data_IF_277131071591
#
_entry.id   IF_277131071591
#
_cell.length_a   1.000
_cell.length_b   1.000
_cell.length_c   1.000
_cell.angle_alpha   90.00
_cell.angle_beta   90.00
_cell.angle_gamma   90.00
#
_symmetry.space_group_name_H-M   'P 1'
#
loop_
_entity.id
_entity.type
_entity.pdbx_description
1 polymer ?
#
# COMPACT_ATOMS: atom_id res chain seq x y z
N UNK A 1 14.56 14.01 -64.68
CA UNK A 1 13.55 14.06 -63.50
C UNK A 1 13.95 15.77 -63.27
N UNK A 2 13.20 16.62 -62.90
CA UNK A 2 13.55 18.37 -62.43
C UNK A 2 14.00 18.22 -61.08
N UNK A 3 15.04 18.99 -60.60
CA UNK A 3 15.77 19.30 -59.52
C UNK A 3 14.76 19.30 -58.32
N UNK A 4 13.77 19.69 -58.84
CA UNK A 4 12.30 20.26 -57.87
C UNK A 4 11.50 19.25 -57.41
N UNK A 5 11.26 18.32 -58.25
CA UNK A 5 10.48 16.72 -57.89
C UNK A 5 11.48 15.95 -56.95
N UNK A 6 13.26 16.01 -56.93
CA UNK A 6 14.09 14.98 -55.92
C UNK A 6 13.83 16.36 -54.34
N UNK A 7 13.76 17.34 -54.74
CA UNK A 7 13.67 18.04 -53.28
C UNK A 7 12.20 17.73 -52.58
N UNK A 8 10.90 17.68 -53.06
CA UNK A 8 10.00 17.39 -52.66
C UNK A 8 9.89 15.60 -52.01
N UNK A 9 10.40 15.06 -53.01
CA UNK A 9 10.43 13.79 -52.36
C UNK A 9 11.52 13.55 -51.35
N UNK A 10 12.72 14.53 -51.13
CA UNK A 10 13.48 14.11 -49.54
C UNK A 10 12.58 15.12 -48.69
N UNK A 11 11.71 16.02 -49.04
CA UNK A 11 10.64 16.66 -47.66
C UNK A 11 10.15 15.49 -47.53
N UNK A 12 9.26 14.62 -47.73
CA UNK A 12 8.32 13.45 -47.99
C UNK A 12 9.07 12.62 -46.70
N UNK A 13 9.84 11.97 -47.35
CA UNK A 13 11.02 10.85 -46.00
C UNK A 13 10.88 11.67 -44.73
N UNK A 14 11.35 12.89 -44.89
CA UNK A 14 11.83 13.67 -43.16
C UNK A 14 10.79 13.34 -42.29
N UNK A 15 9.43 14.06 -42.91
CA UNK A 15 8.35 14.47 -42.29
C UNK A 15 7.68 12.78 -41.98
N UNK A 16 8.04 11.64 -42.85
CA UNK A 16 7.39 10.17 -42.73
C UNK A 16 8.64 9.78 -41.52
N UNK A 17 9.65 9.81 -41.24
CA UNK A 17 10.65 9.73 -40.27
C UNK A 17 9.91 10.35 -39.00
N UNK A 18 9.76 11.42 -39.11
CA UNK A 18 9.62 12.52 -37.61
C UNK A 18 8.37 11.85 -36.97
N UNK A 19 7.50 11.49 -37.29
CA UNK A 19 6.59 11.06 -37.16
C UNK A 19 6.28 9.53 -36.76
N UNK A 20 7.24 8.52 -37.28
CA UNK A 20 7.62 7.66 -36.37
C UNK A 20 8.35 7.48 -35.29
N UNK A 21 9.22 8.88 -35.21
CA UNK A 21 9.52 8.40 -33.68
C UNK A 21 9.20 9.15 -32.27
N UNK A 22 7.84 9.54 -32.49
CA UNK A 22 6.92 9.84 -31.61
C UNK A 22 5.85 8.62 -30.99
N UNK A 23 5.44 8.42 -32.18
CA UNK A 23 4.35 6.77 -31.53
C UNK A 23 5.58 5.55 -31.22
N UNK A 24 6.83 5.55 -31.19
CA UNK A 24 7.42 4.88 -30.82
C UNK A 24 8.02 4.99 -29.50
N UNK A 25 8.16 6.18 -28.47
CA UNK A 25 7.91 6.72 -27.74
C UNK A 25 7.34 6.51 -26.42
N UNK A 26 5.85 6.39 -27.04
CA UNK A 26 5.17 6.10 -25.81
C UNK A 26 4.82 4.22 -25.85
N UNK A 27 5.32 3.63 -26.63
CA UNK A 27 4.88 1.94 -26.59
C UNK A 27 6.01 1.38 -25.95
N UNK A 28 6.43 2.17 -24.52
CA UNK A 28 7.43 1.47 -23.55
C UNK A 28 7.39 2.05 -22.20
N UNK A 29 6.28 2.28 -21.29
CA UNK A 29 6.34 2.36 -20.02
C UNK A 29 4.85 1.78 -19.51
N UNK A 30 5.29 0.60 -19.07
CA UNK A 30 4.85 -0.38 -18.35
C UNK A 30 3.94 0.62 -17.30
N UNK A 31 2.86 0.53 -16.93
CA UNK A 31 2.22 0.99 -16.09
C UNK A 31 2.49 0.06 -15.09
N UNK A 32 2.95 0.88 -14.04
CA UNK A 32 2.54 0.24 -12.80
C UNK A 32 1.35 -0.25 -11.70
N UNK A 33 1.26 -1.24 -12.04
CA UNK A 33 -0.73 -1.82 -11.67
C UNK A 33 -0.32 -2.69 -9.99
N UNK A 34 -1.12 -1.73 -8.91
CA UNK A 34 -1.58 -1.65 -7.70
C UNK A 34 -1.53 -2.99 -7.40
N UNK A 35 -1.34 -3.24 -5.98
CA UNK A 35 -1.95 -4.34 -5.48
C UNK A 35 -3.66 -4.56 -5.35
N UNK A 36 -4.02 -3.39 -4.91
CA UNK A 36 -5.76 -2.93 -4.82
C UNK A 36 -6.10 -2.89 -6.60
N UNK A 37 -5.29 -2.28 -6.84
CA UNK A 37 -6.45 -2.53 -8.78
C UNK A 37 -5.96 -4.05 -8.99
N UNK A 38 -5.54 -5.05 -8.97
CA UNK A 38 -5.66 -5.96 -8.94
C UNK A 38 -6.51 -7.14 -8.24
N UNK A 39 -7.94 -6.36 -8.43
CA UNK A 39 -9.62 -7.40 -7.81
C UNK A 39 -9.51 -8.58 -8.20
N UNK A 40 -9.16 -8.96 -9.31
CA UNK A 40 -9.21 -10.51 -9.85
C UNK A 40 -8.28 -11.34 -9.29
N UNK A 41 -7.49 -11.15 -8.05
CA UNK A 41 -6.19 -11.48 -7.68
C UNK A 41 -6.79 -11.61 -6.31
N UNK A 42 -8.09 -10.93 -5.51
CA UNK A 42 -8.40 -11.07 -4.18
C UNK A 42 -9.87 -11.09 -4.06
N UNK A 43 -10.33 -10.47 -4.46
CA UNK A 43 -12.17 -10.62 -4.65
C UNK A 43 -12.89 -12.01 -4.03
N UNK A 44 -12.43 -13.15 -5.00
CA UNK A 44 -12.44 -14.79 -4.51
C UNK A 44 -12.52 -14.84 -3.17
N UNK A 45 -10.97 -14.27 -2.33
CA UNK A 45 -11.04 -14.35 -1.14
C UNK A 45 -11.66 -13.75 0.04
N UNK A 46 -12.40 -12.84 -0.44
CA UNK A 46 -13.14 -11.95 0.13
C UNK A 46 -14.85 -12.53 0.43
N UNK A 47 -15.04 -13.44 -0.20
CA UNK A 47 -16.32 -13.92 -0.47
C UNK A 47 -16.78 -14.44 0.70
N UNK A 48 -18.21 -13.44 1.62
CA UNK A 48 -18.51 -14.22 2.24
C UNK A 48 -17.70 -14.41 3.52
N UNK A 49 -16.42 -13.47 3.53
CA UNK A 49 -15.57 -13.14 4.73
C UNK A 49 -16.01 -11.47 5.51
N UNK A 50 -16.19 -11.31 6.68
CA UNK A 50 -16.13 -10.06 7.63
C UNK A 50 -14.93 -9.37 7.45
N UNK A 51 -14.92 -8.44 6.64
CA UNK A 51 -13.37 -8.16 6.69
C UNK A 51 -13.54 -6.37 7.00
N UNK A 52 -12.26 -6.38 7.51
CA UNK A 52 -11.39 -5.05 8.20
C UNK A 52 -10.72 -4.93 7.09
N UNK A 53 -10.07 -3.40 6.94
CA UNK A 53 -9.39 -2.56 6.23
C UNK A 53 -8.25 -1.91 7.46
N UNK A 54 -6.93 -1.97 7.16
CA UNK A 54 -6.22 -1.39 7.48
C UNK A 54 -5.43 -0.37 6.22
N UNK A 55 -5.87 1.29 6.29
CA UNK A 55 -6.16 1.97 5.49
C UNK A 55 -6.07 3.25 5.76
N UNK A 56 -5.16 4.59 4.48
CA UNK A 56 -4.93 6.22 5.14
C UNK A 56 -5.94 6.63 3.77
N UNK A 57 -5.44 7.41 3.41
CA UNK A 57 -5.74 8.32 2.65
C UNK A 57 -5.25 8.18 1.17
N UNK A 58 -3.73 7.54 1.37
CA UNK A 58 -3.04 6.65 -0.05
C UNK A 58 -4.20 5.87 -0.45
N UNK A 59 -5.09 5.14 -0.26
CA UNK A 59 -5.46 3.58 -0.06
C UNK A 59 -6.79 3.86 -1.34
N UNK A 60 -6.48 4.07 -2.57
CA UNK A 60 -7.23 4.59 -3.67
C UNK A 60 -6.88 3.49 -4.91
N UNK A 61 -8.20 3.46 -5.98
CA UNK A 61 -8.03 2.69 -7.01
C UNK A 61 -8.39 3.90 -7.97
N UNK A 62 -7.46 4.61 -8.70
CA UNK A 62 -7.60 5.75 -9.58
C UNK A 62 -7.79 6.51 -8.67
N UNK A 63 -9.23 7.65 -8.49
CA UNK A 63 -9.56 8.57 -7.56
C UNK A 63 -10.80 8.05 -6.93
N UNK A 64 -10.84 7.00 -6.70
CA UNK A 64 -11.78 6.14 -5.40
C UNK A 64 -11.21 5.69 -4.40
N UNK A 65 -11.72 5.76 -3.28
CA UNK A 65 -11.03 4.71 -1.69
C UNK A 65 -11.08 3.75 -1.52
N UNK A 66 -10.18 2.89 -1.44
CA UNK A 66 -10.51 1.37 -1.78
C UNK A 66 -11.76 0.67 -0.95
N UNK A 67 -12.24 1.36 0.43
CA UNK A 67 -13.56 0.85 1.27
C UNK A 67 -14.26 1.35 0.41
N UNK A 68 -14.71 2.68 -0.36
CA UNK A 68 -15.65 2.84 -1.33
C UNK A 68 -16.05 1.77 -2.35
N UNK A 69 -14.75 1.39 -2.74
CA UNK A 69 -14.83 0.53 -4.07
C UNK A 69 -15.14 -0.66 -3.52
N UNK A 70 -14.44 -1.84 -2.53
CA UNK A 70 -14.97 -2.42 -2.20
C UNK A 70 -16.29 -2.76 -1.29
N UNK A 71 -16.97 -1.72 -0.72
CA UNK A 71 -18.17 -1.89 -0.44
C UNK A 71 -19.13 -1.84 -1.39
N UNK A 72 -19.11 -1.14 -2.48
CA UNK A 72 -20.10 -0.94 -3.85
C UNK A 72 -19.81 -2.40 -4.56
N UNK A 73 -18.66 -3.19 -4.16
CA UNK A 73 -18.20 -4.71 -4.67
C UNK A 73 -19.43 -5.42 -3.93
N UNK A 74 -20.33 -5.35 -2.65
CA UNK A 74 -20.55 -6.16 -2.26
C UNK A 74 -19.99 -6.81 -0.47
N UNK A 75 -18.38 -6.36 -0.41
CA UNK A 75 -17.93 -6.87 0.24
C UNK A 75 -18.40 -6.50 1.98
N UNK A 76 -18.67 -7.33 2.67
CA UNK A 76 -18.82 -7.36 3.95
C UNK A 76 -17.66 -7.26 4.85
N UNK A 77 -18.28 -5.50 4.64
CA UNK A 77 -16.52 -4.29 5.86
C UNK A 77 -17.42 -4.60 6.73
N UNK A 78 -16.49 -4.97 7.98
CA UNK A 78 -16.45 -4.20 9.28
C UNK A 78 -16.47 -3.13 10.02
N UNK A 79 -15.05 -2.64 9.77
CA UNK A 79 -14.68 -1.59 10.25
C UNK A 79 -13.52 -1.59 9.34
N UNK A 80 -12.77 -0.16 9.42
CA UNK A 80 -11.81 0.16 9.28
C UNK A 80 -10.29 0.92 9.99
N UNK A 81 -8.97 0.19 10.17
CA UNK A 81 -8.32 0.55 11.36
C UNK A 81 -7.60 1.75 10.63
N UNK A 82 -7.36 2.75 11.44
CA UNK A 82 -6.84 4.13 10.79
C UNK A 82 -5.52 4.11 11.81
N UNK A 83 -4.27 4.18 10.82
CA UNK A 83 -3.04 4.79 11.36
C UNK A 83 -3.09 6.47 11.50
N UNK A 84 -1.45 6.36 11.90
CA UNK A 84 -0.98 7.85 12.20
C UNK A 84 -1.69 8.47 10.97
N UNK A 85 -2.41 9.75 10.91
CA UNK A 85 -2.83 10.61 10.36
C UNK A 85 -4.19 10.22 9.87
N UNK A 86 -4.75 9.31 10.36
CA UNK A 86 -6.43 8.99 10.01
C UNK A 86 -6.46 8.32 9.05
N UNK A 87 -7.94 7.75 8.75
CA UNK A 87 -8.31 7.34 7.62
C UNK A 87 -8.38 7.91 6.37
N UNK A 88 -9.00 9.01 6.39
CA UNK A 88 -8.92 10.03 4.93
C UNK A 88 -7.71 11.63 5.15
N UNK A 89 -7.25 11.24 5.90
CA UNK A 89 -5.82 12.04 5.99
C UNK A 89 -6.48 13.39 6.55
N UNK A 90 -7.30 13.13 7.47
CA UNK A 90 -8.12 14.82 7.85
C UNK A 90 -7.43 14.75 9.15
N UNK A 91 -5.70 14.48 9.81
CA UNK A 91 -5.42 15.09 11.45
C UNK A 91 -3.76 15.24 10.62
N UNK A 92 -3.44 16.04 11.27
CA UNK A 92 -2.04 16.39 11.63
C UNK A 92 -1.28 15.39 12.10
N UNK A 93 -0.03 15.56 11.76
CA UNK A 93 1.04 14.33 12.10
C UNK A 93 1.68 14.54 13.68
N UNK A 94 1.44 13.80 14.25
CA UNK A 94 0.74 13.72 16.01
C UNK A 94 -0.44 13.30 16.71
N UNK A 95 -0.98 14.21 15.53
CA UNK A 95 -2.69 14.42 16.33
C UNK A 95 -3.41 12.70 16.61
N UNK A 96 -3.67 12.57 17.82
CA UNK A 96 -4.85 11.51 18.37
C UNK A 96 -5.96 11.15 17.18
N UNK A 97 -6.03 10.27 16.81
CA UNK A 97 -6.76 9.56 15.75
C UNK A 97 -7.89 9.00 16.60
N UNK A 98 -9.27 9.44 17.18
CA UNK A 98 -10.20 8.76 17.68
C UNK A 98 -11.17 8.19 17.19
N UNK A 99 -11.65 6.76 17.61
CA UNK A 99 -12.53 5.95 16.83
C UNK A 99 -14.19 6.70 16.69
N UNK A 100 -14.42 6.44 15.77
CA UNK A 100 -15.49 7.18 15.26
C UNK A 100 -16.07 6.23 14.03
N UNK A 101 -17.36 6.77 13.74
CA UNK A 101 -17.64 6.06 12.32
C UNK A 101 -17.52 7.49 11.35
N UNK A 102 -16.95 6.72 10.30
CA UNK A 102 -16.59 7.74 8.41
C UNK A 102 -18.47 7.71 8.28
N UNK A 103 -18.72 8.88 7.98
CA UNK A 103 -19.40 9.72 7.67
C UNK A 103 -20.25 8.65 6.35
N UNK A 104 -19.19 8.84 5.21
CA UNK A 104 -19.16 8.79 4.13
C UNK A 104 -19.72 7.20 3.86
N UNK A 105 -19.19 6.13 4.31
CA UNK A 105 -18.94 4.44 4.31
C UNK A 105 -20.40 4.44 5.21
N UNK A 106 -20.31 4.69 6.39
CA UNK A 106 -20.99 4.68 7.74
C UNK A 106 -20.65 3.46 8.26
N UNK A 107 -18.85 3.17 8.21
CA UNK A 107 -18.18 1.96 9.12
C UNK A 107 -17.52 2.73 9.93
N UNK A 108 -17.70 1.20 11.01
CA UNK A 108 -16.67 1.95 12.36
C UNK A 108 -15.61 1.99 12.17
N UNK A 109 -15.00 3.18 12.95
CA UNK A 109 -12.76 3.51 12.40
C UNK A 109 -12.40 3.31 13.56
N UNK A 110 -11.33 2.50 14.01
CA UNK A 110 -10.92 2.27 15.16
C UNK A 110 -9.69 2.91 15.12
N UNK A 111 -8.79 3.49 15.78
CA UNK A 111 -7.96 3.78 15.63
C UNK A 111 -6.25 2.93 16.25
N UNK A 112 -5.99 2.63 15.60
CA UNK A 112 -4.17 2.03 15.44
C UNK A 112 -3.13 2.91 15.87
N UNK A 113 -3.16 3.80 16.27
CA UNK A 113 -2.35 5.35 16.54
C UNK A 113 -2.34 6.07 18.07
N UNK A 114 -1.66 5.80 18.95
CA UNK A 114 -1.42 6.60 20.10
C UNK A 114 -1.87 5.23 20.87
N UNK A 115 -2.27 5.01 21.92
CA UNK A 115 -2.71 4.21 22.75
C UNK A 115 -2.88 3.10 22.55
N UNK A 116 -3.25 2.49 21.64
CA UNK A 116 -3.31 1.34 20.84
C UNK A 116 -2.92 0.98 19.67
N UNK A 117 -1.28 0.85 19.43
CA UNK A 117 -0.90 0.56 18.09
C UNK A 117 -0.66 -0.82 17.45
N UNK A 118 -1.42 -1.84 18.27
CA UNK A 118 -1.91 -3.35 17.82
C UNK A 118 -3.27 -3.18 18.13
N UNK A 119 -3.41 -4.11 17.05
CA UNK A 119 -5.15 -4.50 17.04
C UNK A 119 -5.25 -5.89 18.33
N UNK A 120 -6.29 -5.49 19.07
CA UNK A 120 -6.78 -6.11 20.40
C UNK A 120 -6.92 -7.39 19.52
N UNK A 121 -7.09 -8.19 20.22
CA UNK A 121 -8.33 -10.20 20.21
C UNK A 121 -9.82 -8.95 20.11
N UNK A 122 -10.21 -8.16 20.78
CA UNK A 122 -11.86 -7.58 20.57
C UNK A 122 -11.62 -6.63 19.51
N UNK A 123 -10.83 -5.99 19.08
CA UNK A 123 -10.73 -5.28 17.66
C UNK A 123 -10.85 -6.56 16.71
N UNK A 124 -10.38 -7.28 16.71
CA UNK A 124 -10.63 -8.99 15.46
C UNK A 124 -11.89 -9.65 16.06
N UNK A 125 -12.40 -9.69 16.60
CA UNK A 125 -13.92 -10.40 16.83
C UNK A 125 -14.56 -9.93 15.53
N UNK A 126 -15.00 -11.09 15.42
CA UNK A 126 -16.00 -11.53 14.17
C UNK A 126 -15.13 -10.86 12.50
N UNK A 127 -14.29 -10.71 12.53
CA UNK A 127 -13.29 -10.55 11.38
C UNK A 127 -12.85 -12.14 10.64
N UNK A 128 -12.53 -12.15 9.82
CA UNK A 128 -12.35 -13.67 8.84
C UNK A 128 -11.20 -13.19 8.36
N UNK A 129 -10.92 -11.82 7.55
CA UNK A 129 -9.97 -11.15 6.91
C UNK A 129 -9.95 -9.72 7.40
N UNK A 130 -8.70 -9.52 7.36
CA UNK A 130 -7.76 -8.13 7.40
C UNK A 130 -7.06 -7.53 5.93
N UNK A 131 -7.30 -6.61 4.91
CA UNK A 131 -6.82 -6.26 4.41
C UNK A 131 -5.64 -4.71 4.95
N UNK A 132 -4.48 -5.13 4.26
CA UNK A 132 -3.38 -3.94 4.33
C UNK A 132 -3.25 -3.15 3.04
N UNK A 133 -3.49 -1.99 3.11
CA UNK A 133 -2.98 -0.94 1.69
C UNK A 133 -3.12 0.49 1.82
N UNK A 134 -1.69 0.71 2.02
CA UNK A 134 -1.14 2.01 2.38
C UNK A 134 0.23 2.04 1.30
N UNK A 135 0.58 3.12 1.12
CA UNK A 135 1.77 4.10 0.58
C UNK A 135 2.37 4.28 1.38
N UNK A 136 3.62 3.25 1.43
CA UNK A 136 4.87 3.61 1.97
C UNK A 136 6.02 4.15 1.44
N UNK A 137 7.02 4.93 2.20
CA UNK A 137 7.59 5.89 1.54
C UNK A 137 9.16 5.59 1.68
N UNK A 138 9.59 4.10 2.11
CA UNK A 138 10.72 3.51 2.19
C UNK A 138 11.79 3.64 2.87
N UNK A 139 11.36 4.36 4.19
CA UNK A 139 12.25 4.63 4.74
C UNK A 139 11.55 3.96 6.05
N UNK A 140 12.52 4.20 7.04
CA UNK A 140 12.60 3.14 8.64
C UNK A 140 12.08 3.38 9.50
N UNK A 141 12.09 4.71 9.38
CA UNK A 141 11.41 5.97 10.60
C UNK A 141 9.64 5.76 10.08
N UNK A 142 9.02 6.30 8.80
CA UNK A 142 7.56 6.37 8.97
C UNK A 142 7.16 4.53 8.96
N UNK A 143 6.11 5.30 9.89
CA UNK A 143 5.57 3.83 11.17
C UNK A 143 4.62 2.97 10.50
N UNK A 144 3.93 3.45 8.90
CA UNK A 144 3.25 2.22 8.66
C UNK A 144 3.39 1.57 8.53
N UNK A 145 4.78 1.29 7.97
CA UNK A 145 5.38 -0.35 8.23
C UNK A 145 5.90 -1.12 9.39
N UNK A 146 5.82 -0.25 10.36
CA UNK A 146 5.79 -0.98 12.23
C UNK A 146 3.96 -1.29 12.47
N UNK A 147 3.66 -0.26 11.84
CA UNK A 147 2.03 -0.42 12.09
C UNK A 147 1.24 -2.00 11.43
N UNK A 148 1.87 -1.97 10.21
CA UNK A 148 1.90 -3.27 9.30
C UNK A 148 2.58 -4.53 10.46
N UNK A 149 3.79 -4.24 10.94
CA UNK A 149 3.87 -5.50 11.80
C UNK A 149 3.03 -6.08 12.60
N UNK A 150 2.73 -5.01 13.62
CA UNK A 150 1.66 -5.23 14.81
C UNK A 150 0.26 -5.67 14.12
N UNK A 151 -0.21 -5.37 12.59
CA UNK A 151 -0.95 -6.36 12.67
C UNK A 151 -1.14 -7.93 12.11
N UNK A 152 0.01 -7.65 11.67
CA UNK A 152 0.66 -9.24 10.93
C UNK A 152 1.03 -10.19 12.47
N UNK A 153 1.61 -9.82 13.40
CA UNK A 153 1.23 -10.38 14.75
C UNK A 153 0.09 -10.29 15.04
N UNK A 154 -0.85 -9.29 15.32
CA UNK A 154 -2.13 -9.88 15.91
C UNK A 154 -3.44 -10.67 15.11
N UNK A 155 -2.99 -10.56 13.50
CA UNK A 155 -3.14 -11.58 12.73
C UNK A 155 -3.14 -13.35 13.14
N UNK A 156 -1.70 -13.41 13.71
CA UNK A 156 -0.83 -14.45 13.50
C UNK A 156 -1.66 -15.02 14.83
N UNK A 157 -1.71 -13.95 15.75
CA UNK A 157 -1.92 -14.51 16.98
C UNK A 157 -3.30 -15.07 17.25
N UNK A 158 -4.44 -14.49 16.64
CA UNK A 158 -6.06 -14.59 16.50
C UNK A 158 -6.69 -15.60 15.08
N UNK A 159 -5.18 -16.13 15.04
CA UNK A 159 -6.01 -17.27 13.16
C UNK A 159 -6.60 -16.00 12.44
N UNK A 160 -6.28 -14.96 11.72
CA UNK A 160 -6.80 -14.29 11.18
C UNK A 160 -5.83 -14.13 9.52
N UNK A 161 -6.58 -13.97 8.44
CA UNK A 161 -5.85 -14.17 6.95
C UNK A 161 -5.66 -12.49 7.26
N UNK A 162 -4.29 -12.28 6.65
CA UNK A 162 -4.66 -11.09 6.02
C UNK A 162 -3.84 -11.07 4.93
N UNK A 163 -4.05 -10.23 4.12
CA UNK A 163 -3.89 -9.77 2.73
C UNK A 163 -2.85 -8.26 2.42
N UNK A 164 -1.74 -8.44 1.87
CA UNK A 164 -1.71 -6.90 1.84
C UNK A 164 -1.29 -6.49 0.41
N UNK A 165 -2.21 -5.40 0.21
CA UNK A 165 -2.19 -5.06 -1.44
C UNK A 165 -1.11 -4.19 -1.23
N UNK A 166 -0.09 -4.93 -2.13
CA UNK A 166 1.64 -4.02 -2.59
C UNK A 166 1.64 -2.80 -3.47
N UNK A 167 2.56 -1.92 -2.76
CA UNK A 167 2.40 -0.45 -3.57
C UNK A 167 4.02 -0.54 -4.18
N UNK A 168 4.22 0.31 -5.24
CA UNK A 168 5.53 0.44 -5.43
C UNK A 168 6.33 1.23 -4.44
N UNK A 169 7.87 0.93 -4.01
CA UNK A 169 8.03 2.01 -3.11
C UNK A 169 8.85 3.21 -4.09
N UNK A 170 8.75 4.58 -3.44
CA UNK A 170 9.00 5.60 -4.45
C UNK A 170 10.73 5.77 -3.91
N UNK A 171 11.20 5.22 -2.93
CA UNK A 171 13.04 5.14 -2.57
C UNK A 171 13.57 3.61 -3.06
N UNK A 172 12.38 3.22 -3.90
CA UNK A 172 12.77 1.30 -4.24
C UNK A 172 14.11 1.08 -5.07
N UNK A 173 14.90 2.04 -5.98
CA UNK A 173 16.11 2.02 -6.64
C UNK A 173 17.40 2.52 -5.91
N UNK A 174 17.90 2.18 -4.64
CA UNK A 174 18.55 2.68 -3.25
C UNK A 174 18.15 1.99 -2.68
N UNK A 175 19.41 1.83 -1.44
CA UNK A 175 19.28 1.24 -0.05
C UNK A 175 20.57 2.26 0.47
N UNK A 176 20.36 3.12 1.73
CA UNK A 176 21.27 3.65 2.02
C UNK A 176 20.42 4.00 3.67
N UNK A 177 22.34 4.31 4.18
CA UNK A 177 21.88 4.54 5.93
C UNK A 177 22.39 3.34 6.75
N UNK A 178 22.82 3.29 8.35
CA UNK A 178 22.96 2.39 8.66
C UNK A 178 22.00 1.51 9.13
N UNK A 179 22.19 0.23 9.23
CA UNK A 179 21.03 -0.92 9.71
C UNK A 179 20.73 -0.82 11.02
N UNK A 180 19.35 -0.55 11.51
CA UNK A 180 18.98 -0.49 12.94
C UNK A 180 19.67 -1.30 13.88
N UNK A 181 20.03 -1.35 15.06
CA UNK A 181 20.49 -2.34 16.08
C UNK A 181 19.46 -2.49 17.14
N UNK A 182 19.53 -3.31 17.27
CA UNK A 182 18.20 -4.08 18.27
C UNK A 182 18.06 -3.26 19.12
N UNK A 183 19.32 -2.92 20.37
CA UNK A 183 19.25 -2.45 21.25
C UNK A 183 18.23 -1.10 21.00
N UNK A 184 18.14 -0.50 19.55
CA UNK A 184 17.55 0.47 19.43
C UNK A 184 16.24 0.89 19.12
N UNK A 185 15.49 -0.14 19.15
CA UNK A 185 14.24 -0.81 18.60
C UNK A 185 13.39 -0.21 18.98
N UNK A 186 12.13 0.31 18.32
CA UNK A 186 11.01 1.25 18.83
C UNK A 186 10.04 1.31 17.11
N UNK A 187 8.99 1.80 17.93
CA UNK A 187 7.43 1.68 17.08
C UNK A 187 8.37 3.28 15.95
N UNK A 188 9.22 4.07 15.73
CA UNK A 188 9.30 4.76 15.14
C UNK A 188 10.76 3.84 14.23
N UNK A 189 11.16 2.72 14.62
CA UNK A 189 12.68 2.15 14.17
C UNK A 189 12.18 0.75 14.73
N UNK A 190 11.39 -0.09 14.08
CA UNK A 190 11.41 -1.58 14.53
C UNK A 190 11.65 -2.60 13.90
N UNK A 191 12.41 -2.53 12.57
CA UNK A 191 13.07 -3.23 12.20
C UNK A 191 14.39 -3.65 11.79
N UNK A 192 15.25 -4.38 12.10
CA UNK A 192 16.72 -4.26 11.67
C UNK A 192 17.08 -3.85 10.03
N UNK A 193 16.84 -3.69 9.96
CA UNK A 193 16.82 -2.73 7.57
C UNK A 193 17.55 -1.00 7.90
N UNK A 194 18.03 -0.98 7.26
CA UNK A 194 18.57 0.41 6.80
C UNK A 194 17.83 1.27 6.82
N UNK A 195 18.26 2.68 7.37
CA UNK A 195 17.37 3.91 6.99
C UNK A 195 16.32 4.19 5.58
N UNK A 196 16.80 3.91 4.61
CA UNK A 196 16.78 3.43 3.58
C UNK A 196 16.08 2.37 2.55
N UNK A 197 15.27 1.37 2.95
CA UNK A 197 15.66 0.03 2.69
C UNK A 197 15.10 -0.75 1.67
N UNK A 198 14.40 0.10 0.51
CA UNK A 198 14.63 -0.20 -0.75
C UNK A 198 13.61 -1.11 -1.25
N UNK A 199 12.88 -1.99 -0.24
CA UNK A 199 11.66 -2.75 -0.10
C UNK A 199 10.39 -2.43 -0.45
N UNK A 200 9.14 -2.81 -1.36
CA UNK A 200 8.05 -2.73 -0.96
C UNK A 200 7.60 -2.91 0.14
N UNK A 201 5.90 -2.99 0.65
CA UNK A 201 5.78 -3.38 1.81
C UNK A 201 5.09 -4.78 2.05
N UNK A 202 5.21 -5.58 0.73
CA UNK A 202 4.81 -6.75 0.60
C UNK A 202 6.40 -7.37 0.77
N UNK A 203 7.23 -7.10 0.20
CA UNK A 203 8.68 -7.57 0.21
C UNK A 203 8.79 -7.56 1.66
N UNK A 204 8.83 -6.36 2.29
CA UNK A 204 8.91 -6.24 3.64
C UNK A 204 8.33 -7.19 4.53
N UNK A 205 7.05 -7.40 4.25
CA UNK A 205 6.31 -8.29 4.94
C UNK A 205 6.65 -10.01 5.10
N UNK A 206 6.72 -9.99 4.00
CA UNK A 206 7.66 -11.11 3.22
C UNK A 206 9.17 -11.65 4.35
N UNK A 207 9.60 -11.13 4.30
CA UNK A 207 11.13 -10.72 4.88
C UNK A 207 11.24 -11.01 6.51
N UNK A 208 10.01 -9.71 7.24
CA UNK A 208 9.45 -9.98 8.84
C UNK A 208 9.15 -11.48 8.65
N UNK A 209 8.32 -12.38 7.87
CA UNK A 209 7.89 -13.42 8.19
C UNK A 209 8.95 -14.35 8.11
N UNK A 210 9.86 -14.67 7.16
CA UNK A 210 11.13 -15.37 6.61
C UNK A 210 11.98 -15.08 7.47
N UNK A 211 12.68 -13.73 8.33
CA UNK A 211 13.48 -13.60 8.87
C UNK A 211 13.19 -14.18 10.52
N UNK A 212 11.78 -14.53 11.13
CA UNK A 212 10.78 -14.62 12.14
C UNK A 212 10.96 -13.72 12.91
N UNK A 213 10.55 -12.51 12.43
CA UNK A 213 10.54 -11.09 13.17
C UNK A 213 9.61 -10.96 13.97
N UNK A 214 8.43 -11.91 13.71
CA UNK A 214 6.96 -11.77 14.71
C UNK A 214 7.38 -12.63 15.78
N UNK A 215 6.56 -12.69 16.45
CA UNK A 215 6.68 -13.43 18.21
C UNK A 215 5.79 -14.52 17.63
N UNK A 216 4.74 -14.56 16.81
CA UNK A 216 4.19 -15.97 16.53
C UNK A 216 4.49 -16.13 15.02
N UNK A 217 4.36 -17.28 14.67
CA UNK A 217 4.37 -17.30 13.07
C UNK A 217 2.81 -17.31 12.67
N UNK A 218 2.41 -16.64 11.95
CA UNK A 218 1.57 -16.42 10.47
C UNK A 218 0.94 -17.34 9.59
#
# INVERSE_FOLDING_TARGET
>A
MKKTELFAFLMIIFVACSSMSESQKEAGKSRIILGAEQLDQYMSQLKGKRVALLVNQTSTIGSVHLVDTLQSLGVDIQKVFAPEHGFRGDHSAGALVSNGIDEKSGLPVVSLYGRNKKPTPQMLENIDVVIFDIQDVGVRFYTYISTMHYVMEACAEQNKKLIILDRPNPNGFYVDGPVLKKEYSSFIGMHPIPIVHGLTVGELALMIEGEAWLKNKV
#
